data_IF_080418500787
#
_entry.id   IF_080418500787
#
_cell.length_a   1.000
_cell.length_b   1.000
_cell.length_c   1.000
_cell.angle_alpha   90.00
_cell.angle_beta   90.00
_cell.angle_gamma   90.00
#
_symmetry.space_group_name_H-M   'P 1'
#
loop_
_entity.id
_entity.type
_entity.pdbx_description
1 polymer ?
#
# COMPACT_ATOMS: atom_id res chain seq x y z
N UNK A 1 -0.32 -5.01 -4.89
CA UNK A 1 -0.39 -3.73 -4.31
C UNK A 1 -1.72 -3.60 -3.58
N UNK A 2 -1.39 -3.99 -2.13
CA UNK A 2 -2.71 -4.35 -1.26
C UNK A 2 -3.62 -3.50 -0.67
N UNK A 3 -3.00 -2.34 -1.02
CA UNK A 3 -4.22 -1.14 -0.31
C UNK A 3 -5.38 -1.00 -1.37
N UNK A 4 -5.66 -1.44 -2.51
CA UNK A 4 -6.46 -0.84 -3.41
C UNK A 4 -7.85 -0.91 -2.76
N UNK A 5 -8.29 -1.85 -2.56
CA UNK A 5 -9.33 -1.96 -1.89
C UNK A 5 -9.46 -2.37 -0.15
N UNK A 6 -8.36 -1.68 0.39
CA UNK A 6 -7.36 -2.50 1.89
C UNK A 6 -7.19 -3.36 1.77
N UNK A 7 -5.64 -3.52 2.62
CA UNK A 7 -4.62 -4.38 2.70
C UNK A 7 -5.55 -5.68 3.30
N UNK A 8 -7.05 -5.43 4.43
CA UNK A 8 -7.57 -6.38 5.05
C UNK A 8 -8.13 -7.55 3.82
N UNK A 9 -9.02 -6.74 2.58
CA UNK A 9 -9.32 -7.31 2.03
C UNK A 9 -8.02 -7.89 1.05
N UNK A 10 -7.29 -7.89 0.71
CA UNK A 10 -6.22 -8.16 -0.22
C UNK A 10 -5.63 -9.52 0.80
N UNK A 11 -5.09 -9.35 1.90
CA UNK A 11 -4.98 -10.70 3.08
C UNK A 11 -5.85 -11.87 2.88
N UNK A 12 -6.92 -11.43 2.96
CA UNK A 12 -7.89 -12.77 2.64
C UNK A 12 -7.50 -13.57 1.42
N UNK A 13 -7.48 -13.10 0.68
CA UNK A 13 -6.94 -14.11 -1.12
C UNK A 13 -5.40 -14.25 -1.02
N UNK A 14 -4.94 -13.13 -0.28
CA UNK A 14 -3.32 -13.84 -0.74
C UNK A 14 -2.79 -14.99 0.45
N UNK A 15 -2.77 -16.06 -0.40
CA UNK A 15 -2.69 -17.37 0.37
C UNK A 15 -1.17 -17.38 0.04
N UNK A 16 -0.61 -18.77 0.19
CA UNK A 16 0.13 -19.37 0.23
C UNK A 16 0.95 -19.41 -0.70
N UNK A 17 -0.28 -19.80 -2.38
CA UNK A 17 0.30 -19.78 -3.43
C UNK A 17 1.02 -18.57 -3.82
N UNK A 18 0.18 -17.57 -3.95
CA UNK A 18 0.44 -16.02 -3.96
C UNK A 18 1.48 -15.84 -3.30
N UNK A 19 1.43 -15.88 -1.68
CA UNK A 19 2.74 -15.12 -0.78
C UNK A 19 4.12 -15.82 -1.49
N UNK A 20 3.95 -17.14 -2.16
CA UNK A 20 5.07 -17.90 -2.56
C UNK A 20 5.71 -17.33 -3.96
N UNK A 21 4.64 -16.84 -4.78
CA UNK A 21 4.79 -16.33 -6.46
C UNK A 21 5.64 -15.17 -6.39
N UNK A 22 4.79 -13.93 -5.43
CA UNK A 22 5.42 -12.78 -5.31
C UNK A 22 6.48 -12.21 -4.60
N UNK A 23 7.39 -12.27 -4.67
CA UNK A 23 8.54 -11.68 -4.37
C UNK A 23 8.61 -10.67 -3.45
N UNK A 24 7.25 -10.30 -3.06
CA UNK A 24 6.89 -8.59 -2.16
C UNK A 24 5.49 -8.35 -2.52
N UNK A 25 5.56 -6.95 -1.48
CA UNK A 25 4.72 -5.94 -1.63
C UNK A 25 4.82 -4.64 -1.17
N UNK A 26 4.12 -3.91 -1.69
CA UNK A 26 4.23 -2.52 -2.16
C UNK A 26 3.44 -1.18 -1.02
N UNK A 27 3.59 -1.06 -0.31
CA UNK A 27 3.14 0.11 1.15
C UNK A 27 2.41 1.35 0.32
N UNK A 28 1.82 1.93 0.28
CA UNK A 28 1.16 3.07 -1.45
C UNK A 28 0.58 3.98 -0.17
N UNK A 29 -0.03 3.54 0.59
CA UNK A 29 -0.82 4.47 2.04
C UNK A 29 -0.91 3.63 3.78
N UNK A 30 -1.23 4.39 4.29
CA UNK A 30 -1.78 3.53 6.01
C UNK A 30 -0.33 4.17 6.24
N UNK A 31 0.06 3.80 7.49
CA UNK A 31 0.96 3.18 8.65
C UNK A 31 2.16 2.86 8.12
N UNK A 32 3.03 2.92 7.76
CA UNK A 32 4.34 1.96 7.19
C UNK A 32 4.43 1.05 7.98
N UNK A 33 4.52 1.46 10.04
CA UNK A 33 4.75 0.02 10.43
C UNK A 33 3.70 -0.60 10.94
N UNK A 34 2.78 -0.16 10.98
CA UNK A 34 1.23 -1.27 10.93
C UNK A 34 1.28 -1.94 9.88
N UNK A 35 1.68 -1.80 9.11
CA UNK A 35 1.97 -2.46 7.38
C UNK A 35 2.59 -3.44 7.73
N UNK A 36 3.86 -2.65 7.83
CA UNK A 36 5.16 -3.71 7.96
C UNK A 36 5.13 -5.15 8.83
N UNK A 37 4.24 -4.86 10.52
CA UNK A 37 3.54 -6.10 11.26
C UNK A 37 2.79 -6.52 10.52
N UNK A 38 1.69 -6.29 9.96
CA UNK A 38 0.75 -6.87 9.59
C UNK A 38 1.38 -8.01 8.02
N UNK A 39 2.03 -7.98 7.18
CA UNK A 39 2.65 -8.54 6.27
C UNK A 39 3.90 -9.30 7.02
N UNK A 40 4.48 -9.02 8.01
CA UNK A 40 5.48 -10.21 8.71
C UNK A 40 4.75 -11.62 8.99
N UNK A 41 3.57 -11.10 10.15
CA UNK A 41 2.70 -11.56 10.77
C UNK A 41 2.17 -12.82 9.31
N UNK A 42 1.60 -12.06 8.48
CA UNK A 42 0.93 -13.01 7.62
C UNK A 42 1.40 -14.16 7.00
N UNK A 43 3.28 -13.42 6.50
CA UNK A 43 3.72 -14.63 5.85
C UNK A 43 4.00 -15.40 7.11
N UNK A 44 4.52 -15.03 8.09
CA UNK A 44 4.69 -15.83 9.15
C UNK A 44 3.65 -17.12 9.33
N UNK A 45 2.30 -16.75 9.21
CA UNK A 45 1.13 -17.22 9.46
C UNK A 45 1.15 -18.71 8.39
N UNK A 46 1.69 -18.11 7.11
CA UNK A 46 1.64 -18.95 5.76
C UNK A 46 2.93 -19.66 5.84
N UNK A 47 3.80 -19.85 6.67
CA UNK A 47 5.24 -20.68 7.05
C UNK A 47 6.02 -19.65 6.19
N UNK A 48 5.94 -19.13 5.74
CA UNK A 48 7.47 -17.95 4.87
C UNK A 48 8.04 -17.19 6.07
N UNK A 49 9.29 -17.01 5.37
CA UNK A 49 10.21 -16.24 6.24
C UNK A 49 10.31 -14.68 5.52
N UNK A 50 9.78 -13.94 6.57
CA UNK A 50 9.34 -12.71 5.59
C UNK A 50 10.79 -11.81 5.36
N UNK A 51 11.68 -12.04 5.87
CA UNK A 51 13.00 -11.81 5.77
C UNK A 51 13.92 -12.05 4.15
N UNK A 52 12.84 -12.76 3.35
CA UNK A 52 13.02 -13.27 2.10
C UNK A 52 12.30 -12.54 1.21
N UNK A 53 10.88 -11.63 1.71
CA UNK A 53 10.06 -10.98 1.26
C UNK A 53 10.07 -9.69 1.16
N UNK A 54 10.14 -8.51 0.06
CA UNK A 54 10.39 -7.41 -0.52
C UNK A 54 9.25 -6.48 0.69
N UNK A 55 9.30 -5.62 0.82
CA UNK A 55 8.56 -4.11 0.93
C UNK A 55 8.94 -3.38 0.15
N UNK A 56 8.29 -2.89 -0.67
CA UNK A 56 8.18 -1.21 -1.36
C UNK A 56 7.80 -0.37 -0.41
N UNK A 57 8.13 0.32 0.06
CA UNK A 57 7.46 1.74 0.98
C UNK A 57 7.71 2.92 -0.53
N UNK A 58 6.26 3.69 -0.72
CA UNK A 58 6.02 5.06 -1.76
C UNK A 58 5.30 5.49 -1.13
N UNK A 59 4.88 5.44 -0.28
CA UNK A 59 3.67 6.27 0.35
C UNK A 59 4.60 8.17 0.73
N UNK A 60 4.64 9.06 0.12
CA UNK A 60 5.22 10.01 0.53
C UNK A 60 6.45 10.43 1.00
N UNK A 61 7.37 9.49 1.00
CA UNK A 61 8.86 9.56 1.69
C UNK A 61 9.53 10.67 1.55
N UNK A 62 10.42 10.77 2.28
CA UNK A 62 11.50 11.28 1.99
C UNK A 62 13.21 10.93 3.09
N UNK A 63 13.58 11.91 3.31
CA UNK A 63 15.02 10.88 3.54
C UNK A 63 14.90 10.60 5.14
N UNK A 64 14.83 11.29 6.07
CA UNK A 64 14.11 11.15 7.34
C UNK A 64 13.49 9.96 8.18
N UNK A 65 12.39 9.93 6.76
CA UNK A 65 11.43 8.63 6.86
C UNK A 65 11.88 6.89 6.32
N UNK A 66 12.60 7.51 5.37
CA UNK A 66 13.16 5.96 4.74
C UNK A 66 14.55 5.66 5.47
N UNK A 67 15.00 6.95 6.57
CA UNK A 67 15.85 5.83 7.65
C UNK A 67 15.48 5.47 8.27
N UNK A 68 14.46 6.13 8.78
CA UNK A 68 13.09 5.64 10.05
C UNK A 68 13.02 4.15 9.79
N UNK A 69 12.17 3.65 8.96
CA UNK A 69 11.76 2.78 8.48
C UNK A 69 12.54 1.39 7.76
N UNK A 70 13.93 1.93 7.40
CA UNK A 70 15.09 1.07 7.09
C UNK A 70 15.26 0.63 8.63
N UNK A 71 15.64 1.58 9.49
CA UNK A 71 16.16 0.93 11.05
C UNK A 71 15.26 -0.36 11.64
N UNK A 72 14.42 -0.07 11.24
CA UNK A 72 12.73 -0.75 12.07
C UNK A 72 12.66 -1.79 11.32
N UNK A 73 12.95 -1.85 10.08
CA UNK A 73 12.78 -3.23 9.03
C UNK A 73 13.60 -4.11 8.83
N UNK A 74 14.85 -3.49 8.83
CA UNK A 74 16.05 -4.55 8.51
C UNK A 74 16.03 -5.00 9.39
N UNK A 75 16.43 -6.81 8.43
CA UNK A 75 16.49 -7.75 9.34
C UNK A 75 14.98 -8.52 9.44
N UNK A 76 14.31 -7.80 9.20
CA UNK A 76 12.72 -8.62 9.29
C UNK A 76 12.17 -8.96 7.90
N UNK A 77 12.42 -7.77 7.58
CA UNK A 77 12.11 -8.31 5.57
C UNK A 77 12.95 -7.48 5.01
N UNK A 78 12.87 -7.08 3.12
CA UNK A 78 13.57 -6.96 2.57
C UNK A 78 13.28 -5.42 2.35
N UNK A 79 13.20 -4.07 3.05
CA UNK A 79 13.12 -2.80 2.95
C UNK A 79 13.50 -2.45 1.24
N UNK A 80 12.67 -1.40 0.65
CA UNK A 80 12.65 -0.66 -0.91
C UNK A 80 12.33 0.57 -0.74
N UNK A 81 12.58 1.58 -1.16
CA UNK A 81 11.99 2.67 -1.26
C UNK A 81 12.14 3.54 -2.74
N UNK A 82 10.45 4.05 -2.84
CA UNK A 82 10.44 5.09 -3.67
C UNK A 82 9.78 6.11 -3.38
N UNK A 83 10.88 6.96 -3.59
CA UNK A 83 11.05 8.53 -2.91
C UNK A 83 10.99 9.29 -4.77
N UNK A 84 9.60 9.96 -4.24
CA UNK A 84 8.80 11.00 -6.01
C UNK A 84 9.18 12.21 -5.60
N UNK A 85 8.43 13.28 -4.80
CA UNK A 85 8.47 14.43 -4.81
C UNK A 85 9.39 14.79 -4.14
N UNK A 86 9.95 14.45 -3.16
CA UNK A 86 11.03 14.73 -1.92
C UNK A 86 12.38 14.75 -3.03
N UNK A 87 12.70 14.18 -4.18
CA UNK A 87 13.83 14.11 -4.88
C UNK A 87 13.55 15.06 -6.08
N UNK A 88 12.75 15.23 -6.75
CA UNK A 88 11.90 15.14 -8.24
C UNK A 88 11.74 17.00 -7.79
N UNK A 89 11.66 17.40 -6.51
CA UNK A 89 10.68 18.85 -6.51
C UNK A 89 11.37 19.67 -5.41
N UNK A 90 12.56 19.62 -5.26
CA UNK A 90 12.91 19.80 -3.55
C UNK A 90 13.75 21.25 -4.18
N UNK A 91 13.12 22.43 -4.81
CA UNK A 91 13.97 23.57 -5.08
C UNK A 91 13.17 24.78 -4.29
N UNK A 92 12.92 24.76 -3.27
CA UNK A 92 12.75 25.78 -2.52
C UNK A 92 11.29 25.90 -2.42
N UNK A 93 10.58 25.83 -3.06
CA UNK A 93 8.92 25.84 -3.62
C UNK A 93 7.88 24.62 -3.85
N UNK A 94 6.45 25.06 -2.85
CA UNK A 94 5.84 23.99 -2.67
C UNK A 94 5.39 23.13 -4.10
N UNK A 95 5.43 21.91 -3.81
CA UNK A 95 5.28 21.02 -5.26
C UNK A 95 3.63 21.06 -5.34
N UNK A 96 2.92 21.04 -6.89
CA UNK A 96 2.07 20.97 -7.23
C UNK A 96 1.30 19.82 -6.31
N UNK A 97 -0.02 19.41 -6.36
CA UNK A 97 -0.64 18.63 -5.32
C UNK A 97 -2.00 18.37 -6.95
N UNK A 98 -1.06 17.33 -7.68
CA UNK A 98 -2.19 17.08 -9.00
C UNK A 98 -2.01 16.11 -9.27
N UNK A 99 -2.99 14.67 -9.89
CA UNK A 99 -3.04 13.64 -9.88
C UNK A 99 -4.04 13.49 -11.44
N UNK A 100 -3.63 12.27 -11.80
CA UNK A 100 -4.40 12.03 -13.33
C UNK A 100 -4.64 10.70 -12.32
N UNK A 101 -6.51 10.07 -12.61
CA UNK A 101 -6.97 9.12 -11.89
C UNK A 101 -7.71 8.55 -12.89
N UNK A 102 -7.72 6.70 -13.29
CA UNK A 102 -8.83 6.05 -14.16
C UNK A 102 -10.32 6.62 -13.40
N UNK A 103 -11.54 7.05 -13.82
CA UNK A 103 -12.52 7.48 -13.00
C UNK A 103 -13.48 6.46 -13.77
N UNK A 104 -13.05 5.76 -14.88
CA UNK A 104 -14.11 5.05 -15.75
C UNK A 104 -13.28 3.93 -16.78
N UNK A 105 -14.29 2.45 -16.33
CA UNK A 105 -13.33 1.56 -17.71
C UNK A 105 -14.94 0.80 -18.18
N UNK A 106 -14.70 0.61 -19.87
CA UNK A 106 -15.87 0.13 -19.83
C UNK A 106 -17.19 0.45 -19.59
N UNK A 107 -17.99 1.59 -19.12
CA UNK A 107 -19.16 1.88 -19.38
C UNK A 107 -19.22 2.24 -17.60
N UNK A 108 -18.49 1.59 -17.01
CA UNK A 108 -18.25 0.79 -14.74
C UNK A 108 -17.21 2.16 -14.29
N UNK A 109 -17.80 2.34 -13.44
CA UNK A 109 -16.75 3.19 -12.30
C UNK A 109 -15.73 2.65 -12.09
N UNK A 110 -14.74 3.12 -11.78
CA UNK A 110 -13.50 3.21 -10.73
C UNK A 110 -13.44 3.43 -9.72
N UNK A 111 -13.12 2.50 -8.97
CA UNK A 111 -12.69 2.97 -7.03
C UNK A 111 -11.60 2.71 -7.05
N UNK A 112 -10.95 3.31 -5.64
CA UNK A 112 -9.97 2.68 -4.94
C UNK A 112 -10.17 3.45 -3.20
N UNK A 113 -10.15 2.44 -2.85
CA UNK A 113 -10.64 2.79 -1.11
C UNK A 113 -9.11 3.34 -0.40
N UNK A 114 -8.41 2.53 -0.12
CA UNK A 114 -6.88 2.74 0.28
C UNK A 114 -6.95 2.46 1.88
N UNK A 115 -5.49 2.09 2.41
CA UNK A 115 -5.81 1.76 3.89
C UNK A 115 -5.72 3.35 4.81
N UNK A 116 -6.09 4.19 4.08
CA UNK A 116 -6.28 5.81 4.80
C UNK A 116 -7.51 6.36 4.91
N UNK A 117 -8.36 6.26 6.04
CA UNK A 117 -9.31 6.97 6.17
C UNK A 117 -9.50 7.93 5.78
N UNK A 118 -10.66 8.12 4.92
CA UNK A 118 -10.76 9.44 4.08
C UNK A 118 -10.17 9.64 2.51
N UNK A 119 -9.34 8.88 2.11
CA UNK A 119 -9.26 8.89 1.05
C UNK A 119 -9.43 7.76 -0.17
N UNK A 120 -10.71 7.54 0.06
CA UNK A 120 -11.79 6.59 -1.09
C UNK A 120 -11.83 7.97 -2.06
N UNK A 121 -11.41 6.89 -3.56
CA UNK A 121 -11.76 7.97 -4.76
C UNK A 121 -12.57 7.10 -5.74
N UNK A 122 -13.44 7.62 -6.16
CA UNK A 122 -14.67 6.80 -6.86
C UNK A 122 -16.08 7.97 -6.63
N UNK A 123 -17.05 7.16 -7.20
CA UNK A 123 -18.08 8.23 -7.01
C UNK A 123 -18.92 7.52 -6.05
N UNK A 124 -19.31 8.44 -4.91
CA UNK A 124 -19.70 7.93 -3.45
C UNK A 124 -20.68 6.81 -3.96
N UNK A 125 -21.38 6.89 -4.49
CA UNK A 125 -22.64 5.38 -4.45
C UNK A 125 -21.45 4.12 -4.83
N UNK A 126 -20.78 4.02 -6.10
CA UNK A 126 -19.71 3.02 -6.45
C UNK A 126 -18.62 2.54 -5.17
N UNK A 127 -18.24 3.71 -4.68
CA UNK A 127 -17.52 3.52 -3.20
C UNK A 127 -18.15 2.80 -2.20
N UNK A 128 -19.61 2.59 -1.91
CA UNK A 128 -20.83 2.83 -0.96
C UNK A 128 -20.73 1.21 -1.56
N UNK A 129 -21.13 0.51 -2.71
CA UNK A 129 -21.29 -0.36 -3.23
C UNK A 129 -20.55 -1.53 -3.29
N UNK A 130 -18.85 -0.70 -3.53
CA UNK A 130 -17.76 -2.00 -3.43
C UNK A 130 -17.53 -2.19 -2.23
N UNK A 131 -17.94 -1.25 -0.65
CA UNK A 131 -17.78 -1.36 0.64
C UNK A 131 -18.49 -2.70 0.76
N UNK A 132 -19.86 -2.83 0.81
CA UNK A 132 -20.63 -3.46 0.75
C UNK A 132 -20.63 -4.95 0.18
N UNK A 133 -19.89 -4.83 -0.73
CA UNK A 133 -19.45 -6.16 -1.44
C UNK A 133 -18.44 -6.92 -0.82
N UNK A 134 -17.84 -6.02 -0.56
CA UNK A 134 -16.41 -6.52 0.37
C UNK A 134 -16.56 -6.94 1.89
N UNK A 135 -17.66 -6.63 2.31
CA UNK A 135 -17.88 -6.72 3.86
C UNK A 135 -17.27 -5.91 4.47
N UNK A 136 -17.26 -4.17 4.17
CA UNK A 136 -16.40 -3.71 4.88
C UNK A 136 -17.28 -2.32 5.69
N UNK A 137 -17.73 -2.64 6.94
CA UNK A 137 -19.01 -1.99 7.30
C UNK A 137 -17.98 -0.18 8.20
#
# INVERSE_FOLDING_TARGET
MPDTFTTDVFLRDFNVMYAKLYDGVRHDSGGWKWFTDLMINHWQGLRIDPATKVIVYSDSLNDERAIEIQKYAAGKVLPRFGIGTSFANDVGHTPLNMVIKLTKCDGRPAVKLSDSPGKALGLPEAVSHCKYDLRLQ
#
